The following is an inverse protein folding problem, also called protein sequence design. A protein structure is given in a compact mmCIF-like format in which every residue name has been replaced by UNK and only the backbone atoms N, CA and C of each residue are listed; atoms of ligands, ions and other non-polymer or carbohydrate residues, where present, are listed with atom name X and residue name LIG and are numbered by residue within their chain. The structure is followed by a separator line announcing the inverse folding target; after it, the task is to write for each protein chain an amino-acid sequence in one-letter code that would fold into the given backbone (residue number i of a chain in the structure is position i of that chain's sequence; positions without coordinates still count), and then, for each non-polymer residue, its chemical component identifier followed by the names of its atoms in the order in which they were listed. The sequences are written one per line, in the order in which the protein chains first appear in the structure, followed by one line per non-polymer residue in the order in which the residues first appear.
data_IF_297896576677
#
_entry.id   IF_297896576677
#
_cell.length_a   1.000
_cell.length_b   1.000
_cell.length_c   1.000
_cell.angle_alpha   90.00
_cell.angle_beta   90.00
_cell.angle_gamma   90.00
#
_symmetry.space_group_name_H-M   'P 1'
#
loop_
_entity.id
_entity.type
_entity.pdbx_description
1 polymer ?
#
# COMPACT_ATOMS: atom_id res chain seq x y z
N UNK A 1 -11.07 4.58 2.65
CA UNK A 1 -9.85 4.21 1.61
C UNK A 1 -10.02 2.70 1.49
N UNK A 2 -10.61 1.87 0.84
CA UNK A 2 -10.15 0.77 0.17
C UNK A 2 -9.07 0.31 -0.48
N UNK A 3 -7.87 0.35 -0.41
CA UNK A 3 -6.92 -0.07 -1.27
C UNK A 3 -6.83 -1.36 -1.90
N UNK A 4 -6.00 -1.52 -2.86
CA UNK A 4 -6.25 -3.14 -3.23
C UNK A 4 -4.59 -2.91 -3.92
N UNK A 5 -3.39 -3.39 -3.53
CA UNK A 5 -2.19 -3.42 -3.95
C UNK A 5 -1.98 -4.76 -4.61
N UNK A 6 -0.86 -4.23 -5.81
CA UNK A 6 -0.90 -5.31 -6.99
C UNK A 6 1.48 -4.59 -7.23
N UNK A 7 2.28 -5.78 -7.91
CA UNK A 7 3.54 -5.13 -7.97
C UNK A 7 4.46 -6.02 -8.49
N UNK A 8 5.40 -5.14 -8.50
CA UNK A 8 6.76 -6.33 -9.04
C UNK A 8 7.90 -5.88 -8.41
N UNK A 9 8.18 -5.97 -7.78
CA UNK A 9 9.00 -6.04 -6.47
C UNK A 9 10.57 -7.18 -6.24
N UNK A 10 11.30 -7.65 -6.77
CA UNK A 10 12.25 -8.13 -6.98
C UNK A 10 12.82 -8.39 -5.62
N UNK A 11 12.38 -9.09 -5.22
CA UNK A 11 13.34 -8.99 -3.09
C UNK A 11 12.73 -10.37 -2.80
N UNK A 12 12.95 -11.26 -2.31
CA UNK A 12 12.93 -12.71 -1.12
C UNK A 12 12.04 -12.94 -0.30
N UNK A 13 11.58 -11.42 0.20
CA UNK A 13 10.37 -11.82 1.10
C UNK A 13 9.67 -10.10 1.23
N UNK A 14 8.91 -9.69 0.62
CA UNK A 14 8.50 -8.57 0.85
C UNK A 14 7.04 -8.50 1.45
N UNK A 15 6.79 -7.74 1.72
CA UNK A 15 5.15 -7.04 2.68
C UNK A 15 5.11 -5.87 2.80
N UNK A 16 3.63 -5.54 2.78
CA UNK A 16 3.61 -3.97 2.66
C UNK A 16 2.77 -3.64 3.77
N UNK A 17 2.74 -2.43 3.67
CA UNK A 17 2.37 -1.31 5.23
C UNK A 17 1.56 -0.40 4.60
N UNK A 18 -0.15 -0.65 4.98
CA UNK A 18 -0.63 0.46 4.13
C UNK A 18 -1.34 1.28 5.48
N UNK A 19 -1.27 2.65 5.10
CA UNK A 19 -1.50 4.11 6.35
C UNK A 19 -2.36 4.61 5.84
N UNK A 20 -3.37 4.96 6.61
CA UNK A 20 -4.01 6.12 5.80
C UNK A 20 -4.59 7.65 6.74
N UNK A 21 -3.61 8.48 6.51
CA UNK A 21 -3.48 9.61 7.91
C UNK A 21 -2.88 9.29 8.63
N UNK A 22 -3.12 9.14 9.82
CA UNK A 22 -2.55 8.35 11.41
C UNK A 22 -3.36 7.18 11.50
N UNK A 23 -4.18 6.31 10.60
CA UNK A 23 -4.39 4.97 11.01
C UNK A 23 -3.40 3.83 10.18
N UNK A 24 -3.66 3.54 10.90
CA UNK A 24 -2.73 2.03 9.97
C UNK A 24 -3.93 0.69 9.77
N UNK A 25 -3.60 0.12 8.77
CA UNK A 25 -4.65 -0.34 8.15
C UNK A 25 -4.48 -1.52 8.21
N UNK A 26 -2.86 -1.89 8.40
CA UNK A 26 -2.40 -3.36 8.46
C UNK A 26 -1.46 -3.61 7.59
N UNK A 27 -0.83 -4.67 7.35
CA UNK A 27 0.24 -5.12 6.64
C UNK A 27 -0.20 -6.47 5.65
N UNK A 28 0.51 -6.83 4.78
CA UNK A 28 0.15 -7.89 3.95
C UNK A 28 1.13 -9.10 4.34
N UNK A 29 0.54 -10.39 3.84
CA UNK A 29 1.13 -11.34 3.83
C UNK A 29 2.48 -11.74 3.60
N UNK A 30 3.67 -11.75 4.22
CA UNK A 30 5.08 -12.03 3.95
C UNK A 30 5.34 -13.23 2.20
N UNK A 31 5.98 -12.52 1.28
CA UNK A 31 6.00 -13.71 -0.19
C UNK A 31 6.86 -14.22 -0.16
N UNK A 32 7.45 -15.07 0.17
CA UNK A 32 9.08 -15.73 0.59
C UNK A 32 9.23 -15.77 -1.09
N UNK A 33 10.45 -15.97 -1.46
CA UNK A 33 11.02 -16.55 -3.17
C UNK A 33 9.75 -15.79 -4.33
N UNK A 34 9.24 -14.65 -4.04
CA UNK A 34 8.64 -14.25 -5.26
C UNK A 34 9.06 -12.95 -5.72
N UNK A 35 9.54 -12.54 -6.87
CA UNK A 35 10.52 -11.87 -7.47
C UNK A 35 9.35 -11.08 -8.24
N UNK A 36 8.05 -11.45 -8.55
CA UNK A 36 7.21 -10.36 -8.76
C UNK A 36 5.49 -10.91 -7.74
N UNK A 37 5.93 -10.42 -7.02
CA UNK A 37 4.45 -10.44 -5.73
C UNK A 37 3.28 -10.13 -5.77
N UNK A 38 2.28 -10.47 -6.28
CA UNK A 38 0.80 -9.89 -6.34
C UNK A 38 0.45 -10.18 -4.42
N UNK A 39 0.16 -9.35 -4.05
CA UNK A 39 -0.70 -9.28 -2.63
C UNK A 39 -2.18 -9.54 -3.14
N UNK A 40 -3.21 -10.54 -2.40
CA UNK A 40 -4.01 -10.65 -2.21
C UNK A 40 -4.27 -9.90 -0.68
N UNK A 41 -4.97 -8.57 -0.84
CA UNK A 41 -5.41 -8.06 0.33
C UNK A 41 -6.30 -6.76 0.00
N UNK A 42 -6.85 -6.44 0.47
CA UNK A 42 -8.13 -5.40 0.83
C UNK A 42 -8.11 -4.80 2.37
N UNK A 43 -7.47 -3.66 1.85
CA UNK A 43 -7.59 -3.14 3.53
C UNK A 43 -8.59 -2.04 3.45
N UNK A 44 -9.47 -2.30 4.61
CA UNK A 44 -10.76 -1.08 4.33
C UNK A 44 -10.34 -0.55 5.75
N UNK A 45 -10.77 1.14 5.46
CA UNK A 45 -10.43 1.98 6.72
C UNK A 45 -11.78 2.61 6.65
N UNK A 46 -12.65 2.77 8.01
CA UNK A 46 -13.46 3.08 8.25
C UNK A 46 -12.93 4.57 8.86
N UNK A 47 -13.92 5.47 8.53
CA UNK A 47 -13.21 6.86 9.45
C UNK A 47 -12.02 7.88 8.55
N UNK A 48 -12.05 7.75 7.39
CA UNK A 48 -10.78 8.42 6.92
C UNK A 48 -11.17 9.96 6.89
N UNK A 49 -10.18 11.16 7.61
CA UNK A 49 -9.90 12.57 7.53
C UNK A 49 -10.15 12.56 5.79
N UNK A 50 -11.01 13.98 4.90
CA UNK A 50 -10.81 14.26 3.77
C UNK A 50 -9.41 14.56 3.68
N UNK A 51 -8.51 14.65 2.50
CA UNK A 51 -7.53 14.20 2.04
C UNK A 51 -6.75 13.92 2.81
N UNK A 52 -6.75 12.68 3.24
CA UNK A 52 -5.96 12.27 3.93
C UNK A 52 -4.48 11.69 3.21
N UNK A 53 -3.57 11.52 3.55
CA UNK A 53 -2.61 10.98 3.15
C UNK A 53 -2.73 9.39 3.14
N UNK A 54 -2.49 8.26 2.19
CA UNK A 54 -2.39 7.36 1.95
C UNK A 54 -0.96 6.60 1.84
N UNK A 55 -0.70 6.33 2.59
CA UNK A 55 1.17 5.67 2.80
C UNK A 55 1.18 4.21 2.42
N UNK A 56 1.87 3.93 1.44
CA UNK A 56 1.99 2.74 1.40
C UNK A 56 3.35 2.26 1.53
N UNK A 57 4.67 1.73 2.57
CA UNK A 57 5.58 1.10 2.47
C UNK A 57 5.93 -0.32 1.83
N UNK A 58 6.78 -0.43 1.17
CA UNK A 58 7.46 -2.02 1.09
C UNK A 58 8.68 -2.58 1.91
N UNK A 59 8.73 -3.27 2.43
CA UNK A 59 9.91 -3.90 3.59
C UNK A 59 9.76 -5.16 3.06
N UNK A 60 11.42 -5.47 3.09
CA UNK A 60 11.91 -6.75 2.71
C UNK A 60 12.13 -7.43 3.78
N UNK A 61 11.60 -8.84 4.14
CA UNK A 61 11.64 -9.31 5.46
C UNK A 61 12.22 -10.00 5.44
N UNK A 62 13.65 -10.63 4.76
CA UNK A 62 15.03 -11.57 4.83
C UNK A 62 15.58 -11.81 5.67
N UNK A 63 15.93 -12.72 6.58
CA UNK A 63 16.27 -13.64 7.69
C UNK A 63 17.34 -12.76 8.67
N UNK A 64 17.25 -11.36 7.73
CA UNK A 64 18.45 -10.35 8.92
C UNK A 64 17.47 -8.87 8.86
N UNK A 65 17.49 -7.50 9.40
CA UNK A 65 16.88 -6.83 9.96
C UNK A 65 16.06 -6.61 8.30
N UNK A 66 14.60 -6.05 8.63
CA UNK A 66 13.64 -5.52 7.87
C UNK A 66 14.32 -4.15 7.31
N UNK A 67 14.02 -4.43 5.90
CA UNK A 67 14.95 -3.15 5.19
C UNK A 67 13.56 -2.57 4.16
N UNK A 68 13.43 -1.32 4.68
CA UNK A 68 12.45 -0.43 4.02
C UNK A 68 12.95 -0.49 2.35
N UNK A 69 12.77 -1.21 1.52
CA UNK A 69 12.69 -0.67 -0.40
C UNK A 69 12.50 0.87 -0.96
N UNK A 70 11.25 1.08 0.09
CA UNK A 70 10.02 2.01 -0.62
C UNK A 70 9.30 2.34 0.25
N UNK A 71 8.48 3.80 -0.56
CA UNK A 71 7.54 4.40 0.13
C UNK A 71 6.91 5.39 -0.82
N UNK A 72 5.56 4.87 -1.08
CA UNK A 72 4.99 5.61 -2.12
C UNK A 72 3.85 6.51 -0.34
N UNK A 73 3.40 7.77 -1.11
CA UNK A 73 2.33 8.47 -0.68
C UNK A 73 1.28 9.24 -1.53
N UNK A 74 0.17 8.71 -1.40
CA UNK A 74 -0.73 9.53 -2.71
C UNK A 74 -2.04 10.56 -1.25
N UNK A 75 -2.18 11.95 -1.61
CA UNK A 75 -3.25 12.51 -1.07
C UNK A 75 -4.99 11.93 -1.41
N UNK A 76 -5.78 11.06 -0.73
CA UNK A 76 -6.80 10.56 -1.18
C UNK A 76 -7.54 11.60 -1.84
N UNK A 77 -8.55 11.52 -2.73
CA UNK A 77 -9.71 11.78 -2.98
C UNK A 77 -10.62 11.09 -3.74
N UNK A 78 -12.33 11.60 -3.80
CA UNK A 78 -13.34 10.83 -3.92
C UNK A 78 -13.02 9.96 -5.06
N UNK A 79 -13.79 9.11 -5.17
CA UNK A 79 -13.48 8.35 -6.26
C UNK A 79 -12.76 6.97 -6.22
N UNK A 80 -12.42 6.12 -7.28
CA UNK A 80 -11.68 5.12 -7.33
C UNK A 80 -10.27 5.87 -8.13
N UNK A 81 -9.14 5.31 -7.67
CA UNK A 81 -7.63 6.16 -8.59
C UNK A 81 -6.66 4.89 -8.60
N UNK A 82 -6.42 4.82 -9.76
CA UNK A 82 -5.14 3.72 -10.01
C UNK A 82 -3.73 4.42 -9.75
N UNK A 83 -2.82 4.01 -8.99
CA UNK A 83 -1.55 5.00 -8.91
C UNK A 83 -0.65 4.06 -9.37
N UNK A 84 0.86 4.58 -9.94
CA UNK A 84 2.30 3.92 -10.32
C UNK A 84 2.93 4.79 -9.48
N UNK A 85 3.51 3.76 -8.46
CA UNK A 85 4.50 4.27 -7.68
C UNK A 85 6.01 3.51 -8.06
N UNK A 86 7.24 4.25 -8.28
CA UNK A 86 8.24 4.13 -8.48
C UNK A 86 9.17 3.88 -7.48
N UNK A 87 9.70 2.77 -7.10
CA UNK A 87 10.30 3.15 -6.04
C UNK A 87 12.10 2.70 -6.55
N UNK A 88 13.38 2.71 -6.05
CA UNK A 88 14.55 2.67 -5.76
C UNK A 88 14.69 1.63 -6.80
N UNK A 89 14.02 0.35 -5.86
CA UNK A 89 13.82 -1.11 -6.75
C UNK A 89 13.10 -1.32 -6.77
N UNK A 90 12.11 -1.81 -8.11
CA UNK A 90 10.59 -2.43 -8.65
C UNK A 90 9.45 -1.05 -8.51
N UNK A 91 8.84 -2.04 -8.87
CA UNK A 91 7.50 -0.74 -9.23
C UNK A 91 6.10 -0.93 -8.59
N UNK A 92 5.56 -0.52 -7.94
CA UNK A 92 4.16 -0.91 -7.38
C UNK A 92 2.78 -0.24 -8.34
N UNK A 93 1.89 -0.69 -8.27
CA UNK A 93 0.59 -0.39 -8.76
C UNK A 93 -0.40 -0.46 -8.17
N UNK A 94 -1.04 0.22 -7.13
CA UNK A 94 -2.21 -0.01 -5.88
C UNK A 94 -3.77 0.90 -6.58
N UNK A 95 -4.90 0.24 -6.70
CA UNK A 95 -5.50 0.92 -6.35
C UNK A 95 -6.53 1.07 -5.21
N UNK A 96 -7.05 2.46 -4.98
CA UNK A 96 -7.93 3.33 -3.90
C UNK A 96 -9.40 3.48 -4.00
N UNK A 97 -10.57 3.41 -3.56
CA UNK A 97 -12.01 3.70 -3.37
C UNK A 97 -11.81 4.66 -2.83
N UNK A 98 -12.15 5.63 -2.54
CA UNK A 98 -12.92 6.59 -1.48
C UNK A 98 -14.15 6.68 -2.02
N UNK A 99 -15.06 6.80 -0.79
CA UNK A 99 -16.09 7.33 -0.56
C UNK A 99 -16.32 8.67 0.00
N UNK A 100 -16.65 9.90 -0.19
CA UNK A 100 -16.52 11.29 0.73
C UNK A 100 -18.16 10.81 1.39
N UNK A 101 -18.04 9.98 2.82
CA UNK A 101 -19.98 10.35 3.32
C UNK A 101 -20.66 11.70 2.91
N UNK A 102 -21.58 11.55 2.37
CA UNK A 102 -22.39 12.67 1.99
C UNK A 102 -22.58 13.70 3.59
N UNK A 103 -22.24 14.98 3.66
CA UNK A 103 -22.67 15.92 4.34
C UNK A 103 -24.18 16.40 3.79
N UNK A 104 -24.93 15.94 5.16
CA UNK A 104 -26.23 15.72 4.37
C UNK A 104 -26.59 16.84 5.98
#
# INVERSE_FOLDING_TARGET
CLPHVEGEVVVLAPHDQVWCGPAFGGMTSILKNQANPTWPGEFNFLDIIHKSVLKLEVWDQDSGPDNRLGTCTTTVHPGTHTETCHLKRGTIYYTYSYKKEQEQ
#
